data_IF_132098212723
#
_entry.id   IF_132098212723
#
_cell.length_a   1.000
_cell.length_b   1.000
_cell.length_c   1.000
_cell.angle_alpha   90.00
_cell.angle_beta   90.00
_cell.angle_gamma   90.00
#
_symmetry.space_group_name_H-M   'P 1'
#
loop_
_entity.id
_entity.type
_entity.pdbx_description
1 polymer ?
#
# COMPACT_ATOMS: atom_id res chain seq x y z
N UNK A 1 -17.17 -0.34 6.17
CA UNK A 1 -16.82 0.94 5.55
C UNK A 1 -16.41 1.74 7.12
N UNK A 2 -15.21 2.33 6.82
CA UNK A 2 -14.66 3.12 8.01
C UNK A 2 -14.84 4.70 7.74
N UNK A 3 -15.95 5.24 8.45
CA UNK A 3 -16.64 6.43 8.07
C UNK A 3 -15.43 7.43 8.46
N UNK A 4 -14.79 7.51 9.09
CA UNK A 4 -13.93 7.87 9.88
C UNK A 4 -12.47 7.87 10.17
N UNK A 5 -11.33 8.21 9.59
CA UNK A 5 -9.98 8.22 9.67
C UNK A 5 -9.53 8.06 10.99
N UNK A 6 -10.44 6.97 11.64
CA UNK A 6 -10.19 6.93 13.80
C UNK A 6 -10.10 5.38 13.23
N UNK A 7 -8.86 5.08 13.56
CA UNK A 7 -8.81 3.21 13.83
C UNK A 7 -9.74 2.30 13.11
N UNK A 8 -9.55 1.73 12.30
CA UNK A 8 -9.85 1.08 11.60
C UNK A 8 -9.88 -0.74 12.82
N UNK A 9 -11.24 -1.03 13.01
CA UNK A 9 -11.03 -1.99 14.25
C UNK A 9 -10.84 -3.87 13.31
N UNK A 10 -10.96 -3.92 11.87
CA UNK A 10 -10.72 -4.56 10.69
C UNK A 10 -9.16 -4.89 10.40
N UNK A 11 -8.72 -5.49 10.19
CA UNK A 11 -7.57 -6.11 9.58
C UNK A 11 -7.81 -6.24 7.91
N UNK A 12 -8.55 -6.26 7.05
CA UNK A 12 -8.88 -6.84 5.73
C UNK A 12 -8.06 -5.50 4.82
N UNK A 13 -7.81 -6.22 3.83
CA UNK A 13 -6.86 -5.26 2.46
C UNK A 13 -7.91 -3.86 2.88
N UNK A 14 -6.79 -2.89 2.58
CA UNK A 14 -6.61 -1.04 3.16
C UNK A 14 -7.12 -0.54 4.63
N UNK A 15 -6.82 -1.24 5.25
CA UNK A 15 -7.69 -0.84 6.72
C UNK A 15 -6.15 -1.18 7.63
N UNK A 16 -6.17 -1.37 8.37
CA UNK A 16 -5.27 -1.14 9.82
C UNK A 16 -4.49 -2.52 9.52
N UNK A 17 -2.83 -2.45 9.85
CA UNK A 17 -1.71 -3.40 9.65
C UNK A 17 -1.80 -4.06 10.64
N UNK A 18 -1.92 -5.37 10.43
CA UNK A 18 -1.93 -6.64 11.73
C UNK A 18 -0.59 -6.95 11.84
N UNK A 19 0.03 -7.17 12.60
CA UNK A 19 1.59 -7.80 13.28
C UNK A 19 1.91 -9.03 12.93
N UNK A 20 0.97 -10.22 12.32
CA UNK A 20 1.35 -10.91 11.60
C UNK A 20 1.56 -10.86 10.27
N UNK A 21 0.12 -9.63 9.60
CA UNK A 21 0.90 -9.69 7.87
C UNK A 21 1.79 -8.49 8.03
N UNK A 22 2.20 -7.67 8.66
CA UNK A 22 3.94 -7.09 8.80
C UNK A 22 5.18 -8.30 9.08
N UNK A 23 4.93 -9.05 9.47
CA UNK A 23 5.87 -10.41 9.76
C UNK A 23 6.21 -11.22 8.30
N UNK A 24 4.90 -11.68 8.20
CA UNK A 24 4.83 -12.62 6.94
C UNK A 24 5.30 -11.69 5.66
N UNK A 25 4.55 -10.41 5.21
CA UNK A 25 5.72 -9.71 4.51
C UNK A 25 7.42 -9.57 4.29
N UNK A 26 7.44 -9.05 5.59
CA UNK A 26 8.85 -8.78 6.09
C UNK A 26 9.92 -10.50 5.83
N UNK A 27 9.38 -11.21 5.89
CA UNK A 27 9.51 -12.97 6.07
C UNK A 27 9.70 -13.61 3.90
N UNK A 28 9.42 -12.77 3.18
CA UNK A 28 8.99 -12.97 2.04
C UNK A 28 9.52 -12.05 0.97
N UNK A 29 10.78 -11.58 1.20
CA UNK A 29 11.46 -10.21 0.49
C UNK A 29 11.44 -10.52 -1.03
N UNK A 30 11.54 -11.47 -1.45
CA UNK A 30 11.77 -11.72 -3.07
C UNK A 30 10.20 -12.03 -3.47
N UNK A 31 9.25 -11.47 -2.79
CA UNK A 31 7.67 -11.24 -2.97
C UNK A 31 7.50 -9.96 -2.88
N UNK A 32 8.19 -9.11 -3.08
CA UNK A 32 7.73 -7.52 -3.25
C UNK A 32 8.19 -7.03 -4.68
N UNK A 33 7.19 -6.19 -5.28
CA UNK A 33 7.30 -5.49 -6.75
C UNK A 33 7.73 -4.20 -6.16
N UNK A 34 8.91 -3.74 -6.53
CA UNK A 34 8.97 -2.22 -7.48
C UNK A 34 8.24 -1.27 -8.09
N UNK A 35 7.74 -0.52 -7.32
CA UNK A 35 6.69 0.55 -8.22
C UNK A 35 6.87 2.18 -8.07
N UNK A 36 6.42 2.76 -8.81
CA UNK A 36 6.81 4.54 -8.89
C UNK A 36 5.44 4.68 -8.87
N UNK A 37 5.33 5.92 -7.75
CA UNK A 37 3.78 6.77 -7.58
C UNK A 37 3.35 7.30 -8.62
N UNK A 38 2.54 7.03 -9.90
CA UNK A 38 1.94 7.82 -11.12
C UNK A 38 1.47 8.76 -11.03
N UNK A 39 0.21 8.90 -10.29
CA UNK A 39 -0.77 9.67 -9.67
C UNK A 39 -1.51 9.28 -7.99
N UNK A 40 -1.97 10.03 -7.16
CA UNK A 40 -2.93 10.43 -6.47
C UNK A 40 -4.35 10.90 -6.32
N UNK A 41 -5.03 10.58 -6.14
CA UNK A 41 -6.66 10.89 -6.37
C UNK A 41 -7.21 11.76 -4.84
N UNK A 42 -7.92 12.41 -5.58
CA UNK A 42 -8.83 13.17 -3.74
C UNK A 42 -9.22 12.60 -2.96
N UNK A 43 -9.86 10.84 -3.44
CA UNK A 43 -10.13 10.37 -2.57
C UNK A 43 -8.91 9.18 -1.84
N UNK A 44 -7.69 9.85 -1.90
CA UNK A 44 -6.35 8.69 -1.38
C UNK A 44 -6.23 7.90 -2.09
N UNK A 45 -6.74 7.05 -3.21
CA UNK A 45 -6.31 6.13 -4.02
C UNK A 45 -5.17 6.73 -4.55
N UNK A 46 -4.28 5.48 -4.77
CA UNK A 46 -2.73 6.44 -5.22
C UNK A 46 -3.30 4.46 -6.72
N UNK A 47 -2.50 5.43 -8.09
CA UNK A 47 -1.70 4.62 -9.10
C UNK A 47 -0.31 4.32 -8.64
N UNK A 48 0.33 3.19 -9.37
CA UNK A 48 1.47 3.09 -9.06
C UNK A 48 2.27 2.29 -10.53
N UNK A 49 2.71 2.20 -10.81
CA UNK A 49 3.62 1.72 -11.78
C UNK A 49 4.56 0.94 -11.49
N UNK A 50 4.66 -0.30 -11.94
CA UNK A 50 5.46 -1.37 -11.51
C UNK A 50 7.12 -1.00 -12.39
N UNK A 51 8.03 -0.97 -11.47
CA UNK A 51 9.55 -0.73 -12.41
C UNK A 51 9.58 -1.82 -13.40
N UNK A 52 9.16 -3.08 -13.03
CA UNK A 52 9.67 -4.21 -14.26
C UNK A 52 9.16 -4.60 -16.06
N UNK A 53 7.37 -4.16 -15.33
CA UNK A 53 6.75 -4.22 -16.74
C UNK A 53 6.18 -2.82 -17.49
N UNK A 54 6.07 -1.80 -15.96
CA UNK A 54 5.40 -0.73 -16.03
C UNK A 54 3.36 -0.72 -15.94
N UNK A 55 3.31 -2.16 -15.50
CA UNK A 55 1.90 -2.58 -14.97
C UNK A 55 1.58 -1.52 -14.28
N UNK A 56 -0.05 -1.16 -14.03
CA UNK A 56 -0.76 -0.35 -13.05
C UNK A 56 -0.94 -1.02 -11.80
N UNK A 57 -0.83 -0.63 -11.04
CA UNK A 57 -1.35 -1.43 -9.88
C UNK A 57 -2.15 0.05 -8.90
N UNK A 58 -3.85 -0.32 -8.62
CA UNK A 58 -4.40 0.44 -8.07
C UNK A 58 -4.44 0.16 -6.68
N UNK A 59 -3.79 1.34 -5.83
CA UNK A 59 -3.63 1.08 -4.34
C UNK A 59 -4.70 1.82 -3.15
N UNK A 60 -4.90 1.62 -2.27
CA UNK A 60 -6.09 2.33 -1.65
C UNK A 60 -5.77 1.96 0.07
N UNK A 61 -5.15 2.83 0.90
CA UNK A 61 -5.35 2.76 2.62
C UNK A 61 -6.17 3.57 3.16
N UNK A 62 -7.25 3.23 4.13
CA UNK A 62 -7.64 3.81 4.62
C UNK A 62 -6.86 4.26 6.41
N UNK A 63 -5.46 3.94 6.49
CA UNK A 63 -4.59 3.79 6.94
C UNK A 63 -3.82 5.21 6.87
N UNK A 64 -4.03 6.23 5.98
CA UNK A 64 -3.44 7.37 5.09
C UNK A 64 -2.46 7.24 4.36
N UNK A 65 -2.06 5.87 3.83
CA UNK A 65 -0.85 5.82 3.16
C UNK A 65 -0.71 7.13 1.74
N UNK A 66 -1.72 7.73 1.51
CA UNK A 66 -1.72 8.93 0.97
C UNK A 66 -0.99 10.36 1.25
N UNK A 67 -0.80 9.94 2.65
CA UNK A 67 -0.67 11.25 2.91
C UNK A 67 1.34 11.48 3.31
N UNK A 68 1.85 9.72 3.05
CA UNK A 68 2.70 9.39 2.83
C UNK A 68 3.45 9.48 1.37
N UNK A 69 2.52 9.54 0.10
CA UNK A 69 3.16 8.92 -1.07
C UNK A 69 2.84 10.63 -1.75
N UNK A 70 4.16 10.58 -2.95
CA UNK A 70 4.45 11.58 -3.60
C UNK A 70 4.30 11.00 -5.45
N UNK A 71 4.29 11.95 -6.25
CA UNK A 71 4.41 11.22 -7.82
C UNK A 71 5.81 11.53 -7.87
N UNK A 72 6.39 10.34 -8.47
CA UNK A 72 7.64 9.69 -8.90
C UNK A 72 8.29 9.33 -7.98
N UNK A 73 7.68 8.95 -6.53
CA UNK A 73 8.43 8.59 -5.88
C UNK A 73 8.73 7.05 -5.66
N UNK A 74 10.13 6.02 -5.15
CA UNK A 74 9.22 4.27 -5.42
C UNK A 74 9.02 4.17 -4.26
N UNK A 75 8.54 3.49 -4.34
CA UNK A 75 7.79 2.09 -3.52
C UNK A 75 7.72 0.66 -3.42
N UNK A 76 7.36 -0.12 -2.95
CA UNK A 76 7.36 -1.49 -2.64
C UNK A 76 5.92 -1.85 -2.41
N UNK A 77 5.72 -2.44 -3.25
CA UNK A 77 3.83 -3.73 -3.13
C UNK A 77 4.28 -4.85 -2.64
N UNK A 78 3.87 -5.30 -1.66
CA UNK A 78 3.72 -6.78 -1.68
C UNK A 78 2.68 -7.15 -1.57
N UNK A 79 1.76 -7.86 -2.92
CA UNK A 79 0.81 -8.40 -3.46
C UNK A 79 0.01 -9.31 -2.63
N UNK A 80 0.72 -9.95 -2.03
CA UNK A 80 0.31 -11.21 -1.40
C UNK A 80 -0.20 -11.29 -0.13
N UNK A 81 0.54 -9.90 0.39
CA UNK A 81 -0.18 -9.72 1.52
C UNK A 81 -0.53 -8.06 2.45
N UNK A 82 -0.65 -7.68 0.84
CA UNK A 82 -1.86 -6.24 0.95
C UNK A 82 -0.59 -5.45 1.91
N UNK A 83 0.71 -5.17 1.04
CA UNK A 83 1.33 -4.41 2.26
C UNK A 83 2.13 -3.27 1.24
N UNK A 84 1.99 -2.03 1.03
CA UNK A 84 2.26 -1.07 0.82
C UNK A 84 3.79 0.01 1.45
N UNK A 85 4.68 -0.28 0.86
CA UNK A 85 6.27 0.26 1.40
C UNK A 85 6.54 1.51 1.22
N UNK A 86 6.52 2.67 1.76
CA UNK A 86 6.84 4.09 1.62
C UNK A 86 8.19 4.50 2.21
N UNK A 87 9.19 4.52 2.04
CA UNK A 87 10.27 4.20 2.74
C UNK A 87 10.32 3.48 3.87
N UNK A 88 10.49 3.89 5.29
CA UNK A 88 10.13 2.76 5.78
C UNK A 88 9.15 3.21 6.94
N UNK A 89 8.18 3.22 6.21
CA UNK A 89 7.14 3.16 6.79
C UNK A 89 5.68 1.86 5.88
N UNK A 90 4.74 0.95 6.41
CA UNK A 90 4.19 0.18 5.49
C UNK A 90 2.89 0.36 5.96
N UNK A 91 1.92 0.13 5.01
CA UNK A 91 0.80 0.26 4.86
C UNK A 91 0.00 -0.75 4.50
N UNK A 92 -1.11 -1.51 5.13
CA UNK A 92 -1.80 -2.50 4.79
C UNK A 92 -3.06 -1.82 3.42
N UNK A 93 -3.26 -2.17 2.71
CA UNK A 93 -3.71 -1.61 1.10
C UNK A 93 -4.45 -2.69 0.66
N UNK A 94 -5.44 -2.69 0.18
CA UNK A 94 -6.86 -2.34 -0.65
C UNK A 94 -6.17 -2.57 -2.21
N UNK A 95 -6.00 -3.90 -3.19
CA UNK A 95 -5.30 -3.84 -4.67
C UNK A 95 -6.64 -3.73 -5.34
N UNK A 96 -6.62 -2.98 -6.19
CA UNK A 96 -8.12 -2.96 -7.24
C UNK A 96 -7.70 -3.34 -8.67
#
# INVERSE_FOLDING_TARGET
MCVHGGSCSTFAPGHAMHLIQSRLASATPSEWVDAIVASIDDAGAAELSTVADGAALLVWSGAGAADALEVGTPVAVHERYHVLAVGDRWFNVLLG
#
